data_IF_102257943802
#
_entry.id   IF_102257943802
#
_cell.length_a   1.000
_cell.length_b   1.000
_cell.length_c   1.000
_cell.angle_alpha   90.00
_cell.angle_beta   90.00
_cell.angle_gamma   90.00
#
_symmetry.space_group_name_H-M   'P 1'
#
loop_
_entity.id
_entity.type
_entity.pdbx_description
1 polymer ?
#
# COMPACT_ATOMS: atom_id res chain seq x y z
N UNK A 1 2.18 -11.12 9.97
CA UNK A 1 1.23 -10.33 9.35
C UNK A 1 0.20 -10.46 10.28
N UNK A 2 -0.32 -9.64 10.73
CA UNK A 2 -1.44 -9.22 11.87
C UNK A 2 -2.38 -9.95 10.79
N UNK A 3 -3.48 -10.65 11.63
CA UNK A 3 -4.27 -11.73 11.01
C UNK A 3 -5.94 -11.42 10.95
N UNK A 4 -5.76 -9.90 11.49
CA UNK A 4 -7.05 -9.18 10.43
C UNK A 4 -6.84 -8.74 8.58
N UNK A 5 -5.44 -8.53 8.39
CA UNK A 5 -4.95 -8.13 7.27
C UNK A 5 -5.02 -9.74 6.39
N UNK A 6 -4.72 -10.51 6.94
CA UNK A 6 -5.14 -11.93 6.43
C UNK A 6 -6.52 -12.71 5.77
N UNK A 7 -7.16 -12.14 6.96
CA UNK A 7 -8.47 -12.46 6.28
C UNK A 7 -9.04 -11.30 5.55
N UNK A 8 -8.88 -10.31 5.32
CA UNK A 8 -9.60 -9.31 4.52
C UNK A 8 -8.96 -9.62 3.46
N UNK A 9 -7.32 -9.93 3.33
CA UNK A 9 -6.37 -10.37 2.00
C UNK A 9 -7.78 -11.91 1.23
N UNK A 10 -7.81 -12.70 2.19
CA UNK A 10 -8.13 -13.96 1.55
C UNK A 10 -10.20 -13.52 0.98
N UNK A 11 -10.63 -12.14 2.20
CA UNK A 11 -12.13 -12.19 1.94
C UNK A 11 -12.25 -11.31 0.39
N UNK A 12 -11.18 -10.59 0.26
CA UNK A 12 -11.27 -9.60 -0.92
C UNK A 12 -10.40 -9.21 -2.19
N UNK A 13 -9.25 -10.69 -2.43
CA UNK A 13 -8.27 -10.54 -3.16
C UNK A 13 -9.04 -10.98 -4.47
N UNK A 14 -10.48 -11.70 -4.63
CA UNK A 14 -11.10 -11.74 -6.00
C UNK A 14 -11.54 -10.47 -6.48
N UNK A 15 -12.47 -9.40 -5.64
CA UNK A 15 -12.99 -7.93 -5.98
C UNK A 15 -11.20 -7.60 -7.06
N UNK A 16 -10.40 -7.75 -6.19
CA UNK A 16 -9.09 -6.69 -6.47
C UNK A 16 -8.67 -7.14 -7.55
N UNK A 17 -8.43 -8.12 -7.59
CA UNK A 17 -8.29 -9.20 -9.56
C UNK A 17 -8.92 -8.90 -10.69
N UNK A 18 -10.53 -8.39 -9.82
CA UNK A 18 -11.44 -7.75 -11.17
C UNK A 18 -11.04 -6.71 -11.72
N UNK A 19 -10.90 -6.17 -10.20
CA UNK A 19 -10.45 -4.86 -10.76
C UNK A 19 -9.42 -4.55 -11.32
N UNK A 20 -8.04 -5.11 -11.19
CA UNK A 20 -7.16 -5.08 -11.88
C UNK A 20 -7.05 -5.58 -13.39
N UNK A 21 -8.32 -6.31 -13.71
CA UNK A 21 -8.39 -6.94 -14.89
C UNK A 21 -9.49 -5.82 -16.01
N UNK A 22 -9.98 -5.01 -15.55
CA UNK A 22 -10.58 -3.75 -16.43
C UNK A 22 -10.02 -2.44 -15.68
N UNK A 23 -9.65 -1.96 -14.67
CA UNK A 23 -8.87 -0.42 -14.48
C UNK A 23 -7.52 -0.29 -15.67
N UNK A 24 -7.60 0.99 -15.84
CA UNK A 24 -6.42 1.21 -16.66
C UNK A 24 -4.77 1.43 -16.40
N UNK A 25 -3.81 1.38 -16.71
CA UNK A 25 -2.54 1.10 -16.47
C UNK A 25 -1.97 2.80 -15.65
N UNK A 26 -2.60 3.75 -15.88
CA UNK A 26 -2.34 4.93 -15.35
C UNK A 26 -3.04 5.28 -13.95
N UNK A 27 -4.16 4.35 -13.91
CA UNK A 27 -4.53 4.19 -12.49
C UNK A 27 -3.33 3.17 -11.46
N UNK A 28 -2.55 2.87 -11.99
CA UNK A 28 -1.70 2.21 -11.53
C UNK A 28 -0.26 2.33 -11.34
N UNK A 29 -0.45 3.65 -11.84
CA UNK A 29 1.13 4.42 -12.22
C UNK A 29 2.19 4.85 -10.87
N UNK A 30 1.65 4.41 -9.97
CA UNK A 30 2.63 4.70 -8.69
C UNK A 30 2.72 3.98 -7.52
N UNK A 31 3.68 3.52 -6.72
CA UNK A 31 3.38 2.77 -5.64
C UNK A 31 1.99 3.06 -4.54
N UNK A 32 1.62 4.65 -4.32
CA UNK A 32 1.32 5.57 -3.18
C UNK A 32 -0.62 5.20 -3.93
N UNK A 33 -0.42 4.85 -5.43
CA UNK A 33 -1.44 4.54 -6.05
C UNK A 33 -2.15 2.88 -5.64
N UNK A 34 -0.87 2.11 -5.74
CA UNK A 34 -0.96 0.68 -5.15
C UNK A 34 -1.60 0.49 -3.87
N UNK A 35 -1.52 1.49 -2.95
CA UNK A 35 -1.30 1.20 -1.38
C UNK A 35 -3.08 2.04 -1.41
N UNK A 36 -3.08 3.02 -1.77
CA UNK A 36 -4.96 3.73 -2.24
C UNK A 36 -6.04 2.44 -2.52
N UNK A 37 -5.32 1.77 -3.62
CA UNK A 37 -6.27 0.44 -4.15
C UNK A 37 -6.23 -0.47 -3.43
N UNK A 38 -4.91 -1.20 -3.03
CA UNK A 38 -5.28 -1.89 -1.43
C UNK A 38 -6.08 -1.80 -0.60
N UNK A 39 -6.02 -0.27 0.42
CA UNK A 39 -6.82 0.30 1.22
C UNK A 39 -8.39 0.32 1.20
N UNK A 40 -8.85 0.58 -0.41
CA UNK A 40 -10.16 1.01 -0.80
C UNK A 40 -10.59 -0.64 -0.97
N UNK A 41 -9.97 -1.51 -1.71
CA UNK A 41 -10.79 -2.69 -1.91
C UNK A 41 -10.54 -3.93 -1.13
N UNK A 42 -9.53 -3.94 -0.62
CA UNK A 42 -9.04 -5.12 0.35
C UNK A 42 -9.69 -4.87 1.69
N UNK A 43 -9.09 -3.67 2.39
CA UNK A 43 -9.07 -3.58 3.74
C UNK A 43 -10.11 -2.86 4.25
N UNK A 44 -10.19 -1.72 3.67
CA UNK A 44 -11.27 -0.63 4.27
C UNK A 44 -12.87 -1.30 4.38
N UNK A 45 -13.26 -2.08 2.92
CA UNK A 45 -14.48 -2.42 3.29
C UNK A 45 -14.83 -3.28 4.74
N UNK A 46 -14.04 -3.60 5.36
CA UNK A 46 -14.10 -4.69 6.48
C UNK A 46 -14.39 -3.76 7.65
N UNK A 47 -14.02 -2.40 7.66
CA UNK A 47 -13.29 -1.18 8.64
C UNK A 47 -15.04 -0.01 8.28
N UNK A 48 -16.19 -1.03 8.96
CA UNK A 48 -17.33 0.31 8.41
C UNK A 48 -17.36 1.88 9.23
N UNK A 49 -16.44 1.94 10.63
CA UNK A 49 -16.83 2.78 11.40
C UNK A 49 -15.91 3.34 11.24
N UNK A 50 -14.19 3.34 10.62
CA UNK A 50 -13.41 3.88 11.00
C UNK A 50 -12.22 3.08 10.15
N UNK A 51 -12.47 3.36 8.57
CA UNK A 51 -11.61 2.87 7.41
C UNK A 51 -10.40 3.98 7.88
N UNK A 52 -9.12 3.19 7.01
CA UNK A 52 -8.02 3.99 6.90
C UNK A 52 -8.47 5.39 5.98
N UNK A 53 -7.70 6.63 6.47
CA UNK A 53 -8.27 7.22 5.38
C UNK A 53 -6.70 7.74 4.52
N UNK A 54 -7.07 6.84 3.96
CA UNK A 54 -5.81 7.03 2.38
C UNK A 54 -5.78 8.55 1.56
N UNK A 55 -6.87 9.91 1.59
CA UNK A 55 -6.60 10.95 1.21
C UNK A 55 -5.64 11.38 2.25
N UNK A 56 -5.31 11.22 3.61
CA UNK A 56 -4.56 12.64 4.66
C UNK A 56 -3.29 10.90 5.03
N UNK A 57 -3.18 10.13 3.92
CA UNK A 57 -1.69 9.07 3.99
C UNK A 57 -0.66 10.31 4.21
N UNK A 58 0.22 10.34 5.27
CA UNK A 58 1.45 10.25 4.77
C UNK A 58 2.69 9.50 4.10
N UNK A 59 3.60 10.32 3.06
CA UNK A 59 3.90 9.47 2.14
C UNK A 59 5.40 10.17 2.68
N UNK A 60 6.29 9.41 2.87
CA UNK A 60 7.69 9.41 3.08
C UNK A 60 8.47 9.46 1.86
N UNK A 61 9.33 10.37 1.44
CA UNK A 61 10.33 9.68 -0.15
C UNK A 61 11.25 10.76 0.32
N UNK A 62 12.34 10.11 0.65
CA UNK A 62 13.85 10.86 1.25
C UNK A 62 15.00 10.08 -0.16
N UNK A 63 14.25 9.18 -1.14
CA UNK A 63 15.53 8.88 -2.41
C UNK A 63 14.83 9.91 -3.56
N UNK A 64 16.04 9.92 -4.46
CA UNK A 64 15.98 10.59 -5.30
C UNK A 64 16.11 9.55 -6.83
N UNK A 65 16.59 8.91 -6.89
CA UNK A 65 17.13 7.86 -8.02
C UNK A 65 16.55 6.06 -7.79
N UNK A 66 16.93 5.88 -6.32
CA UNK A 66 16.78 4.83 -5.99
C UNK A 66 15.99 4.63 -4.26
N UNK A 67 15.20 4.27 -3.77
CA UNK A 67 15.05 4.29 -2.34
C UNK A 67 13.92 3.87 -1.52
N UNK A 68 13.31 4.16 -0.39
CA UNK A 68 12.22 3.99 0.11
C UNK A 68 11.03 5.01 -0.02
N UNK A 69 9.66 4.27 -0.33
CA UNK A 69 8.85 4.99 0.18
C UNK A 69 7.90 4.75 1.22
N UNK A 70 7.62 4.97 2.25
CA UNK A 70 6.93 4.80 3.42
C UNK A 70 6.00 5.17 3.54
N UNK A 71 4.55 4.60 3.72
CA UNK A 71 3.27 5.11 3.83
C UNK A 71 2.88 5.05 5.49
N UNK A 72 2.30 6.66 5.92
CA UNK A 72 1.59 6.18 7.21
C UNK A 72 0.40 6.70 7.02
N UNK A 73 -0.90 5.80 7.96
CA UNK A 73 -2.21 5.97 7.85
C UNK A 73 -2.96 5.46 9.36
N UNK A 74 -3.51 6.36 8.95
CA UNK A 74 -4.34 6.40 10.06
C UNK A 74 -6.06 5.99 9.86
N UNK A 75 -6.45 5.31 11.14
CA UNK A 75 -8.02 5.54 11.38
C UNK A 75 -9.10 6.68 10.94
N UNK A 76 -9.85 6.78 10.24
CA UNK A 76 -10.79 7.64 10.22
C UNK A 76 -11.72 8.32 11.40
N UNK A 77 -10.87 8.56 12.59
CA UNK A 77 -11.30 8.86 13.96
C UNK A 77 -11.47 10.36 13.86
N UNK A 78 -12.00 10.65 15.13
CA UNK A 78 -11.69 12.35 15.46
C UNK A 78 -10.60 12.65 15.96
N UNK A 79 -9.72 11.87 16.69
CA UNK A 79 -8.81 11.93 17.57
C UNK A 79 -8.24 10.56 17.48
N UNK A 80 -7.02 9.83 16.49
CA UNK A 80 -6.64 8.75 16.52
C UNK A 80 -5.30 8.93 17.44
N UNK A 81 -5.57 7.79 17.92
CA UNK A 81 -3.85 7.35 19.31
C UNK A 81 -3.10 6.72 17.94
N UNK A 82 -1.52 6.72 19.40
CA UNK A 82 -0.84 5.67 18.09
C UNK A 82 -0.76 4.46 17.51
N UNK A 83 -2.13 3.51 18.20
CA UNK A 83 -2.44 2.16 17.52
C UNK A 83 -3.30 2.52 16.22
N UNK A 84 -3.86 3.39 16.01
CA UNK A 84 -4.72 4.22 15.14
C UNK A 84 -3.93 3.83 13.95
N UNK A 85 -2.52 4.39 14.28
CA UNK A 85 -1.81 4.89 13.12
C UNK A 85 -1.15 3.24 12.59
N UNK A 86 -0.84 3.01 11.16
CA UNK A 86 -0.28 1.99 10.59
C UNK A 86 0.81 2.28 10.01
N UNK A 87 1.75 1.71 9.35
CA UNK A 87 2.47 1.89 8.00
C UNK A 87 2.81 0.62 7.14
N UNK A 88 3.11 0.92 6.07
CA UNK A 88 3.93 0.20 4.93
C UNK A 88 4.84 0.76 3.92
N UNK A 89 5.63 -0.28 3.55
CA UNK A 89 6.81 0.45 2.76
C UNK A 89 6.87 -0.45 1.65
N UNK A 90 7.56 0.27 0.33
CA UNK A 90 8.03 -0.43 -0.81
C UNK A 90 9.38 0.61 -0.82
N UNK A 91 10.88 -0.63 -1.60
CA UNK A 91 11.72 -0.32 -1.88
C UNK A 91 11.71 -0.42 -3.65
N UNK A 92 12.11 1.00 -4.18
CA UNK A 92 11.93 1.19 -5.54
C UNK A 92 13.44 1.36 -5.60
N UNK A 93 13.88 0.84 -7.10
CA UNK A 93 14.88 1.29 -7.61
C UNK A 93 14.91 2.02 -9.55
N UNK A 94 16.39 2.54 -9.57
CA UNK A 94 16.43 3.24 -10.98
C UNK A 94 15.96 2.70 -12.33
N UNK A 95 15.82 0.87 -12.22
CA UNK A 95 15.24 0.53 -13.48
C UNK A 95 14.46 -0.24 -13.24
N UNK A 96 13.77 -1.22 -14.64
CA UNK A 96 12.36 -2.02 -14.49
C UNK A 96 12.52 -3.37 -13.84
N UNK A 97 14.33 -3.52 -13.78
CA UNK A 97 14.85 -4.88 -12.83
C UNK A 97 14.74 -4.77 -11.46
N UNK A 98 15.29 -3.37 -11.09
CA UNK A 98 15.42 -2.60 -9.68
C UNK A 98 13.77 -2.82 -9.11
N UNK A 99 13.27 -1.53 -9.75
CA UNK A 99 11.64 -1.35 -9.59
C UNK A 99 11.01 -2.45 -10.03
N UNK A 100 10.04 -2.49 -9.08
CA UNK A 100 8.98 -3.60 -9.39
C UNK A 100 7.77 -3.13 -10.26
N UNK A 101 7.44 -2.23 -9.91
CA UNK A 101 6.22 -1.72 -10.59
C UNK A 101 6.63 -0.92 -11.91
N UNK A 102 7.61 -0.32 -12.35
CA UNK A 102 8.33 -0.28 -13.44
C UNK A 102 9.18 -1.62 -14.16
N UNK A 103 9.08 -2.83 -13.95
CA UNK A 103 9.11 -4.19 -14.27
C UNK A 103 7.74 -4.32 -14.65
N UNK A 104 6.95 -4.33 -14.30
CA UNK A 104 5.32 -4.77 -14.15
C UNK A 104 4.61 -3.90 -15.49
N UNK A 105 4.94 -2.93 -15.28
CA UNK A 105 4.65 -1.48 -16.70
C UNK A 105 5.27 -1.92 -17.40
N UNK A 106 6.37 -2.13 -17.51
CA UNK A 106 7.24 -2.24 -18.75
C UNK A 106 7.14 -3.54 -19.25
N UNK A 107 6.47 -4.50 -19.00
CA UNK A 107 6.67 -6.00 -19.24
C UNK A 107 8.19 -6.88 -19.30
N UNK A 108 9.26 -6.23 -18.38
CA UNK A 108 10.61 -6.58 -18.89
C UNK A 108 11.06 -5.73 -19.69
N UNK A 109 10.69 -4.91 -20.81
CA UNK A 109 10.64 -4.28 -22.10
C UNK A 109 11.88 -3.09 -21.67
N UNK A 110 12.99 -2.63 -22.25
CA UNK A 110 13.86 -1.75 -22.40
C UNK A 110 12.97 -1.19 -23.18
N UNK A 111 12.57 0.49 -22.89
CA UNK A 111 11.47 1.18 -23.19
C UNK A 111 10.30 1.06 -24.14
N UNK A 112 9.59 0.25 -23.46
CA UNK A 112 8.27 0.20 -23.77
C UNK A 112 7.31 1.58 -24.03
N UNK A 113 6.59 1.63 -25.11
CA UNK A 113 5.50 1.95 -25.34
C UNK A 113 4.50 1.74 -24.26
N UNK A 114 4.85 2.64 -23.29
CA UNK A 114 3.48 2.40 -22.04
C UNK A 114 2.03 3.32 -22.50
N UNK A 115 1.45 2.05 -23.49
CA UNK A 115 -0.12 2.00 -23.36
C UNK A 115 -1.24 2.12 -22.23
N UNK A 116 -0.50 3.79 -21.03
CA UNK A 116 -1.21 3.63 -20.08
C UNK A 116 -2.62 4.11 -19.91
N UNK A 117 -4.00 3.82 -21.33
CA UNK A 117 -4.66 3.60 -21.26
C UNK A 117 -5.44 2.15 -21.25
N UNK A 118 -4.86 1.38 -21.52
CA UNK A 118 -5.32 -0.19 -22.18
C UNK A 118 -5.18 -0.95 -20.49
N UNK A 119 -6.14 -1.81 -20.12
CA UNK A 119 -6.21 -2.78 -18.82
C UNK A 119 -4.86 -3.06 -18.83
N UNK A 120 -4.35 -4.05 -18.08
CA UNK A 120 -3.10 -4.50 -17.47
C UNK A 120 -3.53 -6.34 -18.65
N UNK A 121 -2.35 -7.21 -18.83
CA UNK A 121 -2.00 -8.33 -19.32
C UNK A 121 -2.66 -9.34 -18.05
N UNK A 122 -2.90 -10.32 -18.14
CA UNK A 122 -3.12 -11.49 -17.22
C UNK A 122 -1.97 -11.55 -16.90
N UNK A 123 -0.70 -11.59 -16.95
CA UNK A 123 0.91 -11.65 -16.67
C UNK A 123 1.13 -10.31 -15.89
N UNK A 124 0.69 -9.30 -15.71
CA UNK A 124 0.67 -8.08 -15.53
C UNK A 124 -0.50 -7.95 -13.86
N UNK A 125 -1.57 -8.61 -14.16
CA UNK A 125 -2.54 -8.57 -13.20
C UNK A 125 -1.89 -10.02 -12.13
N UNK A 126 -1.33 -10.92 -12.74
CA UNK A 126 -0.58 -11.82 -11.62
C UNK A 126 0.22 -10.66 -10.47
N UNK A 127 1.25 -10.53 -11.51
CA UNK A 127 2.69 -9.23 -10.40
C UNK A 127 2.09 -8.56 -9.74
N UNK A 128 0.86 -7.73 -10.36
CA UNK A 128 0.17 -6.49 -9.49
C UNK A 128 -0.25 -7.27 -8.02
N UNK A 129 -1.06 -8.55 -8.29
CA UNK A 129 -1.30 -9.13 -7.00
C UNK A 129 -0.22 -9.41 -6.14
N UNK A 130 0.72 -10.00 -6.73
CA UNK A 130 2.26 -10.36 -5.98
C UNK A 130 2.52 -8.81 -5.20
N UNK A 131 3.03 -7.51 -5.99
CA UNK A 131 3.20 -6.48 -5.39
C UNK A 131 2.21 -6.04 -4.15
N UNK A 132 0.65 -6.10 -4.75
CA UNK A 132 -0.27 -5.76 -3.56
C UNK A 132 -0.21 -7.03 -2.23
N UNK A 133 -0.08 -7.87 -2.53
CA UNK A 133 0.51 -8.67 -0.94
C UNK A 133 1.55 -8.51 -0.75
N UNK A 134 2.70 -8.36 -0.77
CA UNK A 134 3.84 -7.80 -0.48
C UNK A 134 4.15 -6.20 0.51
N UNK A 135 3.02 -5.73 -0.17
CA UNK A 135 2.55 -4.28 0.61
C UNK A 135 2.13 -4.54 1.66
N UNK A 136 0.90 -5.59 1.66
CA UNK A 136 -0.42 -5.88 2.46
C UNK A 136 0.64 -6.63 4.01
N UNK A 137 1.34 -7.44 3.76
CA UNK A 137 2.44 -8.65 4.20
C UNK A 137 3.39 -7.39 5.30
N UNK A 138 3.64 -6.10 4.66
CA UNK A 138 4.57 -5.40 5.53
C UNK A 138 3.78 -4.18 6.09
N UNK A 139 2.36 -4.17 6.11
CA UNK A 139 1.75 -3.30 7.16
C UNK A 139 1.69 -3.97 8.47
N UNK A 140 2.09 -2.43 9.03
CA UNK A 140 1.91 -2.76 10.93
C UNK A 140 1.96 -1.57 11.76
N UNK A 141 1.20 -1.46 12.62
CA UNK A 141 0.82 -1.34 13.54
C UNK A 141 1.49 -0.12 14.34
N UNK A 142 1.66 1.35 14.54
CA UNK A 142 2.11 1.48 15.66
C UNK A 142 1.76 1.37 17.09
N UNK A 143 2.83 1.16 18.20
CA UNK A 143 2.67 0.78 19.35
C UNK A 143 2.73 1.81 20.38
N UNK A 144 1.91 2.18 21.29
CA UNK A 144 1.72 3.62 22.38
C UNK A 144 2.51 2.85 23.34
N UNK A 145 3.36 1.92 23.79
CA UNK A 145 3.87 1.63 25.29
C UNK A 145 4.55 2.50 25.47
N UNK A 146 4.41 4.34 25.48
CA UNK A 146 6.03 4.73 26.09
C UNK A 146 5.29 5.61 27.17
N UNK A 147 3.94 5.20 28.05
CA UNK A 147 3.24 5.67 28.82
C UNK A 147 3.70 4.80 30.44
N UNK A 148 5.23 4.20 30.57
CA UNK A 148 5.78 3.51 31.90
C UNK A 148 6.85 4.71 32.56
N UNK A 149 7.26 5.39 31.85
CA UNK A 149 8.46 6.19 31.95
C UNK A 149 8.89 7.59 32.61
N UNK A 150 7.82 8.16 32.33
CA UNK A 150 7.75 9.46 33.21
C UNK A 150 6.80 9.12 34.89
N UNK A 151 8.26 8.67 36.04
CA UNK A 151 7.68 9.18 37.32
C UNK A 151 7.21 10.80 37.24
N UNK A 152 5.78 10.24 37.99
CA UNK A 152 4.88 12.00 38.15
C UNK A 152 6.10 12.46 38.99
N UNK A 153 6.69 13.52 38.35
CA UNK A 153 7.68 14.70 39.50
C UNK A 153 6.49 14.95 40.45
N UNK A 154 6.46 14.50 41.86
CA UNK A 154 5.20 14.80 42.68
C UNK A 154 5.97 16.83 43.10
N UNK A 155 5.27 17.79 42.20
CA UNK A 155 5.36 18.98 42.51
C UNK A 155 4.76 18.94 44.32
#
# INVERSE_FOLDING_TARGET
MEKDFVDSWERHKGELKAYLETCRQKELGSYQALVKLLFRVVINPDLKHAPYDTEKMVVIDDGDYQGAELYILHRSTYQPYVEDYIYTYVYYGSCSFCDILQGIRSQGELWPELNEDKAPSPHQVTAYMQLLLHLLQRIKRFQGNDMEDFPLLNM
#
